data_IF_005605764097
#
_entry.id   IF_005605764097
#
_cell.length_a   1.000
_cell.length_b   1.000
_cell.length_c   1.000
_cell.angle_alpha   90.00
_cell.angle_beta   90.00
_cell.angle_gamma   90.00
#
_symmetry.space_group_name_H-M   'P 1'
#
loop_
_entity.id
_entity.type
_entity.pdbx_description
1 polymer ?
#
# COMPACT_ATOMS: atom_id res chain seq x y z
N UNK A 1 -3.34 13.46 11.29
CA UNK A 1 -3.83 12.72 10.23
C UNK A 1 -4.81 12.52 9.54
N UNK A 2 -4.88 12.44 8.32
CA UNK A 2 -6.54 12.38 7.50
C UNK A 2 -6.76 11.22 6.53
N UNK A 3 -5.25 10.18 6.48
CA UNK A 3 -5.02 9.05 6.01
C UNK A 3 -4.06 8.28 6.94
N UNK A 4 -4.28 6.81 6.83
CA UNK A 4 -3.10 5.90 6.95
C UNK A 4 -3.64 4.83 5.70
N UNK A 5 -2.03 4.17 5.59
CA UNK A 5 -2.18 2.94 4.64
C UNK A 5 -1.67 1.79 5.02
N UNK A 6 -1.59 0.58 5.36
CA UNK A 6 -1.22 -0.18 5.66
C UNK A 6 -0.25 -0.23 4.34
N UNK A 7 0.99 -0.26 4.97
CA UNK A 7 2.00 -0.53 3.71
C UNK A 7 2.89 -1.75 3.91
N UNK A 8 4.02 -2.48 2.75
CA UNK A 8 4.43 -3.48 2.71
C UNK A 8 5.67 -3.17 1.85
N UNK A 9 6.71 -3.85 2.52
CA UNK A 9 8.24 -3.28 1.36
C UNK A 9 8.07 -4.27 0.38
N UNK A 10 8.58 -3.96 -0.73
CA UNK A 10 8.60 -4.60 -2.29
C UNK A 10 9.26 -6.56 -2.37
N UNK A 11 10.05 -6.38 -1.12
CA UNK A 11 10.76 -7.87 -1.10
C UNK A 11 9.93 -9.10 -0.45
N UNK A 12 8.27 -8.60 0.22
CA UNK A 12 7.81 -8.95 0.86
C UNK A 12 5.97 -8.99 0.17
N UNK A 13 6.13 -8.94 -1.45
CA UNK A 13 5.10 -9.06 -1.85
C UNK A 13 4.86 -10.06 -2.82
N UNK A 14 3.95 -10.74 -3.35
CA UNK A 14 3.95 -12.15 -4.41
C UNK A 14 3.01 -11.69 -5.34
N UNK A 15 3.08 -11.70 -6.62
CA UNK A 15 1.66 -11.65 -7.27
C UNK A 15 1.80 -10.10 -7.75
N UNK A 16 2.59 -9.23 -7.25
CA UNK A 16 2.71 -7.50 -7.53
C UNK A 16 3.68 -7.41 -8.84
N UNK A 17 3.67 -6.32 -9.24
CA UNK A 17 4.11 -6.18 -10.77
C UNK A 17 5.31 -5.30 -10.26
N UNK A 18 6.27 -5.34 -9.44
CA UNK A 18 7.65 -4.84 -8.41
C UNK A 18 7.09 -3.07 -8.49
N UNK A 19 5.95 -2.22 -8.66
CA UNK A 19 5.73 -0.63 -8.88
C UNK A 19 6.10 -0.60 -7.06
N UNK A 20 6.83 0.49 -7.18
CA UNK A 20 6.68 0.99 -5.47
C UNK A 20 5.75 2.32 -5.68
N UNK A 21 4.58 2.41 -4.47
CA UNK A 21 4.14 4.09 -4.50
C UNK A 21 4.23 4.84 -3.86
N UNK A 22 4.89 4.25 -2.62
CA UNK A 22 5.39 5.67 -1.56
C UNK A 22 6.53 5.45 -1.01
N UNK A 23 7.37 6.73 -0.48
CA UNK A 23 8.44 6.80 0.42
C UNK A 23 7.94 6.82 1.95
N UNK A 24 8.25 6.06 2.51
CA UNK A 24 8.31 5.76 4.08
C UNK A 24 9.41 6.99 4.55
N UNK A 25 8.65 7.78 5.25
CA UNK A 25 9.47 8.80 6.48
C UNK A 25 9.65 7.97 7.79
N UNK A 26 11.01 8.68 8.82
CA UNK A 26 10.94 8.31 10.06
C UNK A 26 9.99 8.59 10.48
N UNK A 27 8.80 9.51 10.78
CA UNK A 27 8.19 9.69 11.25
C UNK A 27 6.64 9.53 10.85
N UNK A 28 6.49 8.41 9.99
CA UNK A 28 5.59 7.44 9.63
C UNK A 28 4.82 8.18 8.07
N UNK A 29 5.10 9.23 7.76
CA UNK A 29 4.45 10.06 6.35
C UNK A 29 4.61 9.45 5.18
N UNK A 30 4.08 9.24 4.25
CA UNK A 30 4.08 8.49 3.36
C UNK A 30 4.08 9.79 2.04
N UNK A 31 5.08 9.75 1.09
CA UNK A 31 5.24 10.82 -0.32
C UNK A 31 5.12 9.99 -1.32
N UNK A 32 4.90 10.59 -2.09
CA UNK A 32 5.13 9.23 -3.45
C UNK A 32 6.45 9.12 -4.21
N UNK A 33 6.50 7.99 -3.99
CA UNK A 33 7.89 7.44 -4.41
C UNK A 33 8.43 8.12 -5.71
N UNK A 34 9.94 8.37 -5.49
CA UNK A 34 10.69 8.78 -6.78
C UNK A 34 11.91 7.75 -6.75
N UNK A 35 12.48 7.89 -7.91
CA UNK A 35 13.20 6.52 -7.89
C UNK A 35 14.50 6.93 -7.61
N UNK A 36 15.37 6.14 -6.93
CA UNK A 36 16.90 6.18 -5.88
C UNK A 36 16.45 6.65 -4.61
N UNK A 37 15.52 7.14 -4.32
CA UNK A 37 15.17 7.64 -3.16
C UNK A 37 15.16 6.02 -1.83
N UNK A 38 14.93 6.15 -0.66
CA UNK A 38 15.12 5.10 0.35
C UNK A 38 13.41 5.23 0.73
N UNK A 39 13.49 3.54 1.53
CA UNK A 39 12.01 2.94 2.15
C UNK A 39 11.09 3.13 1.12
N UNK A 40 11.21 2.37 -0.05
CA UNK A 40 10.06 2.33 -1.04
C UNK A 40 9.20 1.44 -0.45
N UNK A 41 7.98 1.74 -0.66
CA UNK A 41 6.49 0.84 0.07
C UNK A 41 5.28 1.08 -0.97
N UNK A 42 4.97 -0.38 -0.59
CA UNK A 42 4.07 -0.85 -2.00
C UNK A 42 2.57 -0.61 -0.93
N UNK A 43 1.05 -0.07 -1.16
CA UNK A 43 0.36 0.08 -0.15
C UNK A 43 -0.46 -1.32 -1.06
N UNK A 44 -0.54 -1.97 0.51
CA UNK A 44 -1.20 -2.99 0.99
C UNK A 44 -3.04 -3.97 1.10
N UNK A 45 -3.48 -2.40 0.17
CA UNK A 45 -5.10 -2.43 -0.07
C UNK A 45 -5.73 -1.78 1.71
N UNK A 46 -5.79 -1.64 2.31
CA UNK A 46 -6.01 -1.47 3.39
C UNK A 46 -5.71 -0.14 3.67
N UNK A 47 -6.85 0.60 4.22
CA UNK A 47 -6.55 2.08 4.70
C UNK A 47 -7.69 2.37 5.85
N UNK A 48 -7.12 3.53 6.71
CA UNK A 48 -8.20 4.02 7.67
C UNK A 48 -8.14 6.03 6.68
N UNK A 49 -9.26 6.30 7.35
CA UNK A 49 -9.69 7.42 6.86
C UNK A 49 -10.29 8.21 7.77
N UNK A 50 -10.40 9.56 7.15
CA UNK A 50 -11.45 10.63 8.21
C UNK A 50 -12.40 10.41 6.78
N UNK A 51 -14.12 10.17 7.16
CA UNK A 51 -14.38 10.44 5.77
C UNK A 51 -14.50 11.82 5.64
N UNK A 52 -14.42 12.61 6.11
CA UNK A 52 -14.82 14.77 5.98
C UNK A 52 -14.07 13.93 4.51
N UNK A 53 -12.80 13.29 4.32
CA UNK A 53 -11.99 13.75 3.23
C UNK A 53 -12.68 13.48 1.82
N UNK A 54 -13.95 12.31 1.96
CA UNK A 54 -14.77 12.15 0.54
C UNK A 54 -15.80 13.30 0.71
N UNK A 55 -15.72 14.03 1.09
CA UNK A 55 -17.00 15.32 1.27
C UNK A 55 -17.70 15.59 -0.25
N UNK A 56 -16.06 16.04 -0.83
CA UNK A 56 -16.57 16.27 -2.45
C UNK A 56 -16.38 15.43 -2.96
N UNK A 57 -16.19 13.88 -2.64
CA UNK A 57 -16.18 12.86 -3.69
C UNK A 57 -17.32 12.91 -4.93
N UNK A 58 -17.30 12.23 -6.05
CA UNK A 58 -18.29 12.34 -6.99
C UNK A 58 -19.22 11.08 -6.59
N UNK A 59 -20.46 11.34 -7.16
CA UNK A 59 -21.29 10.25 -7.27
C UNK A 59 -21.19 9.06 -8.03
N UNK A 60 -20.01 9.16 -8.86
CA UNK A 60 -19.92 7.83 -9.90
C UNK A 60 -18.41 7.78 -9.56
N UNK A 61 -17.43 6.17 -10.14
CA UNK A 61 -16.45 6.19 -10.11
C UNK A 61 -14.97 6.93 -9.89
N UNK A 62 -14.25 6.64 -9.08
CA UNK A 62 -13.63 7.94 -8.90
C UNK A 62 -11.99 7.76 -8.44
N UNK A 63 -10.70 8.08 -8.50
CA UNK A 63 -9.60 7.55 -8.44
C UNK A 63 -9.27 8.07 -6.80
N UNK A 64 -9.17 7.02 -6.03
CA UNK A 64 -8.76 7.39 -4.83
C UNK A 64 -7.00 8.18 -4.46
N UNK A 65 -6.31 7.79 -5.49
CA UNK A 65 -5.08 8.71 -5.25
C UNK A 65 -5.21 10.20 -5.12
N UNK A 66 -6.25 10.87 -6.01
CA UNK A 66 -6.55 12.45 -5.89
C UNK A 66 -6.46 12.74 -3.95
N UNK A 67 -7.09 11.64 -3.16
CA UNK A 67 -7.43 12.08 -2.15
C UNK A 67 -5.63 11.25 -0.96
N UNK A 68 -5.00 10.58 -1.54
CA UNK A 68 -3.94 10.40 -1.45
C UNK A 68 -3.04 11.75 -1.36
N UNK A 69 -2.64 11.77 -2.74
CA UNK A 69 -2.02 13.56 -3.26
C UNK A 69 -2.64 14.42 -2.13
N UNK A 70 -3.75 14.49 -2.06
CA UNK A 70 -4.19 16.28 -1.16
C UNK A 70 -3.80 15.59 0.47
N UNK A 71 -4.19 14.48 0.84
CA UNK A 71 -3.53 14.01 2.49
C UNK A 71 -1.90 13.90 2.20
N UNK A 72 -0.85 14.08 1.27
CA UNK A 72 0.67 14.34 1.08
C UNK A 72 0.75 15.92 1.03
N UNK A 73 0.25 16.33 0.09
CA UNK A 73 0.12 17.81 -0.07
C UNK A 73 -0.01 18.46 1.59
N UNK A 74 -0.90 17.90 2.26
CA UNK A 74 -1.02 18.32 4.06
C UNK A 74 -0.24 17.48 4.96
N UNK A 75 0.44 17.23 4.71
CA UNK A 75 1.59 16.09 5.36
C UNK A 75 0.55 15.60 6.42
N UNK A 76 -0.36 14.78 5.76
CA UNK A 76 -0.99 13.83 6.63
C UNK A 76 -2.02 12.89 5.81
N UNK A 77 -1.19 12.25 5.07
CA UNK A 77 -1.12 10.43 4.29
C UNK A 77 0.20 10.20 5.12
N UNK A 78 -0.20 9.15 6.38
CA UNK A 78 0.66 8.44 7.02
C UNK A 78 0.91 6.79 6.41
N UNK A 79 1.72 5.55 7.00
CA UNK A 79 1.93 4.71 6.40
C UNK A 79 2.57 3.63 7.74
N UNK A 80 1.65 2.41 7.91
CA UNK A 80 2.15 1.19 9.02
C UNK A 80 2.84 -0.05 7.81
N UNK A 81 4.09 -0.10 8.50
CA UNK A 81 4.39 -1.47 7.72
C UNK A 81 3.91 -2.57 8.20
N UNK A 82 2.70 -3.33 7.45
CA UNK A 82 2.62 -4.92 8.18
C UNK A 82 4.04 -5.47 8.33
N UNK A 83 3.42 -6.90 9.21
CA UNK A 83 4.12 -7.60 9.22
C UNK A 83 3.48 -8.95 8.98
N UNK A 84 4.66 -9.65 8.15
CA UNK A 84 4.17 -10.97 7.66
C UNK A 84 4.51 -10.25 6.04
N UNK A 85 3.74 -11.56 4.95
CA UNK A 85 4.21 -11.15 3.48
C UNK A 85 2.49 -11.16 3.10
N UNK A 86 2.74 -9.79 1.86
CA UNK A 86 1.13 -9.43 0.79
C UNK A 86 1.28 -9.91 -0.31
N UNK A 87 0.23 -10.90 -0.65
CA UNK A 87 -0.27 -11.65 -1.72
C UNK A 87 -1.39 -11.00 -2.41
N UNK A 88 -0.88 -10.60 -3.45
CA UNK A 88 -1.73 -10.39 -4.75
C UNK A 88 -2.52 -11.01 -5.75
N UNK A 89 -3.53 -11.72 -6.14
CA UNK A 89 -3.90 -12.39 -6.98
C UNK A 89 -4.95 -11.82 -8.32
N UNK A 90 -4.00 -10.89 -8.78
CA UNK A 90 -4.68 -10.11 -9.72
C UNK A 90 -4.89 -11.14 -11.01
N UNK A 91 -4.45 -11.86 -11.26
CA UNK A 91 -4.14 -12.94 -12.86
C UNK A 91 -4.02 -14.33 -12.21
N UNK A 92 -4.38 -14.78 -13.16
CA UNK A 92 -4.22 -16.56 -12.74
C UNK A 92 -2.53 -16.78 -12.99
N UNK A 93 -2.03 -16.25 -13.82
CA UNK A 93 -0.54 -16.42 -12.94
C UNK A 93 0.04 -16.39 -11.76
N UNK A 94 -0.42 -15.66 -11.38
CA UNK A 94 -0.51 -15.20 -9.60
C UNK A 94 -0.40 -16.03 -8.49
N UNK A 95 -1.58 -17.23 -9.14
CA UNK A 95 -2.17 -18.42 -8.16
C UNK A 95 -1.24 -19.56 -7.68
N UNK A 96 0.14 -19.92 -8.47
CA UNK A 96 1.15 -21.24 -7.80
C UNK A 96 1.37 -20.15 -7.12
N UNK A 97 2.09 -19.16 -7.10
CA UNK A 97 3.25 -18.18 -6.88
C UNK A 97 2.12 -18.10 -5.00
N UNK A 98 0.89 -17.31 -5.14
CA UNK A 98 0.37 -17.70 -4.00
C UNK A 98 0.35 -18.64 -3.18
N UNK A 99 0.19 -19.75 -3.56
CA UNK A 99 -0.11 -20.99 -3.14
C UNK A 99 1.08 -21.35 -2.52
N UNK A 100 1.99 -21.19 -3.04
CA UNK A 100 3.36 -21.38 -3.03
C UNK A 100 3.86 -20.49 -0.94
N UNK A 101 3.79 -19.24 -1.35
CA UNK A 101 3.87 -18.72 0.32
C UNK A 101 3.24 -19.09 1.03
N UNK A 102 1.85 -19.71 1.13
CA UNK A 102 0.71 -19.87 2.33
C UNK A 102 1.41 -21.28 2.50
N UNK A 103 2.06 -22.25 1.63
CA UNK A 103 2.80 -23.57 1.80
C UNK A 103 4.05 -23.23 2.78
N UNK A 104 4.75 -22.22 2.58
CA UNK A 104 5.69 -22.17 3.31
C UNK A 104 5.73 -21.65 4.70
N UNK A 105 4.47 -20.69 4.87
CA UNK A 105 4.03 -20.24 6.31
C UNK A 105 3.34 -21.46 7.14
N UNK A 106 2.49 -22.26 6.36
CA UNK A 106 2.12 -23.40 6.98
C UNK A 106 3.29 -24.68 7.30
N UNK A 107 4.39 -24.37 6.84
CA UNK A 107 5.45 -25.61 7.63
C UNK A 107 6.49 -24.91 8.56
N UNK A 108 6.35 -23.88 8.86
CA UNK A 108 6.86 -23.20 9.97
C UNK A 108 5.95 -22.80 11.18
N UNK A 109 4.73 -23.31 11.13
CA UNK A 109 3.41 -22.84 12.51
C UNK A 109 4.09 -24.38 13.04
#
# INVERSE_FOLDING_TARGET
>A
MDMALLCVPLERTTGHNGKKDFQLSSDGRLSRYVEGNDNPVVYAGAIVMHTSLLDDAPDDAFNLNIYFDRAIQNDRLFGLVMDGEWITVGTPEALPEAEAVIARHKAGA
#
